data_IF_782146349811
#
_entry.id   IF_782146349811
#
_cell.length_a   1.000
_cell.length_b   1.000
_cell.length_c   1.000
_cell.angle_alpha   90.00
_cell.angle_beta   90.00
_cell.angle_gamma   90.00
#
_symmetry.space_group_name_H-M   'P 1'
#
loop_
_entity.id
_entity.type
_entity.pdbx_description
1 polymer ?
#
# COMPACT_ATOMS: atom_id res chain seq x y z
N UNK A 1 6.84 -16.94 18.91
CA UNK A 1 7.12 -15.76 19.28
C UNK A 1 7.43 -15.72 17.78
N UNK A 2 6.30 -14.68 17.77
CA UNK A 2 5.70 -13.66 16.52
C UNK A 2 7.32 -12.80 16.10
N UNK A 3 7.45 -12.60 15.34
CA UNK A 3 8.04 -11.48 14.52
C UNK A 3 6.85 -10.29 13.69
N UNK A 4 6.62 -9.87 14.63
CA UNK A 4 6.07 -8.62 14.02
C UNK A 4 7.29 -7.72 13.54
N UNK A 5 7.10 -7.87 12.63
CA UNK A 5 7.94 -6.94 11.82
C UNK A 5 8.17 -5.73 11.87
N UNK A 6 8.71 -4.99 12.27
CA UNK A 6 8.15 -3.68 12.64
C UNK A 6 8.22 -3.02 10.71
N UNK A 7 7.08 -2.03 10.34
CA UNK A 7 7.13 -1.85 9.50
C UNK A 7 8.47 -0.66 8.82
N UNK A 8 9.19 -0.56 9.82
CA UNK A 8 10.43 0.56 9.90
C UNK A 8 11.77 -0.98 8.81
N UNK A 9 11.32 -2.36 9.28
CA UNK A 9 13.02 -3.13 8.89
C UNK A 9 12.45 -3.28 7.36
N UNK A 10 10.94 -2.92 6.54
CA UNK A 10 10.72 -3.34 5.47
C UNK A 10 11.51 -1.76 4.24
N UNK A 11 11.38 -1.39 4.98
CA UNK A 11 11.37 -0.21 4.23
C UNK A 11 12.89 0.82 3.80
N UNK A 12 14.03 -0.32 4.26
CA UNK A 12 15.04 -0.31 4.21
C UNK A 12 16.16 -0.15 2.90
N UNK A 13 14.96 -0.61 1.74
CA UNK A 13 15.49 -0.85 0.36
C UNK A 13 15.22 0.37 -0.58
N UNK A 14 14.31 1.28 -0.17
CA UNK A 14 14.05 2.72 -1.07
C UNK A 14 14.83 3.79 -0.29
N UNK A 15 15.43 4.42 -1.19
CA UNK A 15 16.06 5.89 -0.78
C UNK A 15 15.34 7.07 -0.22
N UNK A 16 14.74 7.36 0.85
CA UNK A 16 13.70 8.38 0.85
C UNK A 16 13.99 9.04 0.02
N UNK A 17 14.96 10.28 -0.52
CA UNK A 17 15.55 11.88 -1.09
C UNK A 17 14.54 11.11 -2.86
N UNK A 18 14.42 9.83 -2.81
CA UNK A 18 13.55 9.18 -4.14
C UNK A 18 12.38 9.78 -4.31
N UNK A 19 11.81 9.71 -3.17
CA UNK A 19 10.34 9.40 -3.00
C UNK A 19 9.74 11.36 -2.65
N UNK A 20 8.96 11.79 -4.70
CA UNK A 20 8.50 12.83 -4.43
C UNK A 20 7.56 13.39 -3.50
N UNK A 21 6.45 12.34 -3.33
CA UNK A 21 5.61 13.32 -2.16
C UNK A 21 5.91 12.63 -1.02
N UNK A 22 7.15 12.18 0.03
CA UNK A 22 7.92 12.29 0.69
C UNK A 22 8.00 13.66 1.14
N UNK A 23 9.44 14.09 0.07
CA UNK A 23 9.81 15.80 -0.03
C UNK A 23 8.36 16.63 0.14
N UNK A 24 7.51 16.45 -0.78
CA UNK A 24 6.44 17.41 -0.52
C UNK A 24 5.53 17.30 0.91
N UNK A 25 5.47 15.82 1.30
CA UNK A 25 4.92 16.32 2.82
C UNK A 25 5.70 16.80 3.51
N UNK A 26 7.41 16.88 3.49
CA UNK A 26 7.91 17.33 4.27
C UNK A 26 8.14 19.26 3.98
N UNK A 27 7.71 19.45 3.01
CA UNK A 27 7.76 21.26 2.67
C UNK A 27 5.98 21.51 3.15
N UNK A 28 5.13 20.70 2.56
CA UNK A 28 3.54 21.40 2.63
C UNK A 28 3.51 21.11 4.49
N UNK A 29 3.67 20.27 4.89
CA UNK A 29 3.49 19.87 6.28
C UNK A 29 4.15 20.48 7.22
N UNK A 30 5.47 21.27 6.88
CA UNK A 30 6.18 22.17 7.82
C UNK A 30 6.35 21.29 8.61
N UNK A 31 7.10 20.27 8.20
CA UNK A 31 7.59 19.22 9.05
C UNK A 31 9.67 19.63 9.52
N UNK A 32 9.20 19.87 10.36
CA UNK A 32 10.39 19.90 11.55
C UNK A 32 11.79 19.43 10.93
N UNK A 33 12.17 19.73 9.62
CA UNK A 33 12.86 18.74 9.30
C UNK A 33 14.63 20.19 8.87
N UNK A 34 15.66 18.98 9.34
CA UNK A 34 16.96 19.61 8.94
C UNK A 34 17.45 18.77 7.60
N UNK A 35 17.39 19.75 6.86
CA UNK A 35 17.92 19.44 5.17
C UNK A 35 19.21 18.91 5.15
N UNK A 36 20.38 19.15 6.02
CA UNK A 36 21.17 19.06 6.29
C UNK A 36 21.87 17.75 6.18
N UNK A 37 21.20 17.12 7.58
CA UNK A 37 21.54 15.66 7.76
C UNK A 37 20.26 14.91 6.83
N UNK A 38 19.47 15.54 6.37
CA UNK A 38 18.21 14.53 5.69
C UNK A 38 19.06 14.14 4.02
N UNK A 39 20.11 15.08 3.73
CA UNK A 39 20.80 14.84 2.28
C UNK A 39 22.49 13.99 3.31
N UNK A 40 22.49 13.64 3.94
CA UNK A 40 23.85 13.21 4.41
C UNK A 40 23.61 12.25 5.83
N UNK A 41 22.83 12.29 6.42
CA UNK A 41 22.79 10.86 7.45
C UNK A 41 21.04 10.28 7.04
N UNK A 42 21.78 8.98 6.60
CA UNK A 42 20.66 7.98 5.95
C UNK A 42 19.77 7.47 6.74
N UNK A 43 20.22 7.46 8.20
CA UNK A 43 19.48 6.92 9.42
C UNK A 43 18.12 8.45 9.56
N UNK A 44 18.64 9.34 9.82
CA UNK A 44 17.99 10.53 9.85
C UNK A 44 16.54 10.57 8.62
N UNK A 45 17.44 10.35 7.37
CA UNK A 45 16.27 10.09 6.37
C UNK A 45 15.39 8.54 6.53
N UNK A 46 15.56 7.58 7.11
CA UNK A 46 14.43 6.81 7.12
C UNK A 46 13.81 7.23 8.39
N UNK A 47 14.40 7.11 9.08
CA UNK A 47 13.31 7.75 10.25
C UNK A 47 12.43 8.83 10.15
N UNK A 48 12.25 10.23 9.31
CA UNK A 48 11.55 10.77 8.70
C UNK A 48 11.06 9.96 7.49
N UNK A 49 11.23 9.89 7.14
CA UNK A 49 10.50 8.39 6.08
C UNK A 49 9.48 7.60 6.81
N UNK A 50 10.03 6.68 8.09
CA UNK A 50 9.30 6.01 8.71
C UNK A 50 8.05 6.69 9.56
N UNK A 51 8.06 8.32 9.85
CA UNK A 51 7.22 9.12 10.86
C UNK A 51 6.21 9.85 9.16
N UNK A 52 6.62 10.03 7.74
CA UNK A 52 6.04 10.61 6.76
C UNK A 52 4.70 9.14 6.71
N UNK A 53 5.06 7.55 6.68
CA UNK A 53 4.64 6.63 6.41
C UNK A 53 3.35 7.00 7.68
N UNK A 54 4.05 6.96 8.74
CA UNK A 54 3.35 6.47 9.73
C UNK A 54 1.29 8.10 10.36
N UNK A 55 2.08 8.61 9.28
CA UNK A 55 1.15 9.97 8.79
C UNK A 55 0.51 9.67 7.91
N UNK A 56 0.88 9.10 6.82
CA UNK A 56 0.01 8.31 5.48
C UNK A 56 -0.77 7.41 6.25
N UNK A 57 -0.35 6.74 6.90
CA UNK A 57 -1.58 5.81 7.88
C UNK A 57 -2.45 6.45 8.60
N UNK A 58 -1.72 7.51 9.95
CA UNK A 58 -3.05 8.02 10.36
C UNK A 58 -3.65 9.00 10.05
N UNK A 59 -3.28 9.30 8.82
CA UNK A 59 -4.53 10.90 8.42
C UNK A 59 -5.65 9.88 7.32
N UNK A 60 -5.02 9.14 6.61
CA UNK A 60 -5.59 8.81 5.40
C UNK A 60 -5.95 7.01 5.82
N UNK A 61 -6.12 6.83 6.36
CA UNK A 61 -6.50 5.13 7.16
C UNK A 61 -7.70 4.48 6.46
N UNK A 62 -7.11 3.86 5.66
CA UNK A 62 -8.34 2.81 4.70
C UNK A 62 -9.59 3.24 4.19
N UNK A 63 -9.58 2.90 2.93
CA UNK A 63 -10.64 2.72 2.02
C UNK A 63 -12.00 2.74 3.31
N UNK A 64 -12.92 3.56 2.81
CA UNK A 64 -14.45 3.31 3.72
C UNK A 64 -15.03 2.11 3.37
N UNK A 65 -15.50 1.41 4.49
CA UNK A 65 -15.83 0.02 4.97
C UNK A 65 -16.73 -0.01 4.49
N UNK A 66 -18.39 -0.92 3.95
CA UNK A 66 -17.16 -1.86 3.10
C UNK A 66 -16.68 -1.18 1.70
N UNK A 67 -15.99 -1.29 1.00
CA UNK A 67 -15.56 -0.40 -0.14
C UNK A 67 -16.02 -0.47 -1.25
N UNK A 68 -16.59 0.71 -2.10
CA UNK A 68 -17.13 -0.13 -3.53
C UNK A 68 -16.02 -0.33 -4.44
N UNK A 69 -16.19 -1.95 -4.56
CA UNK A 69 -15.23 -2.66 -5.29
C UNK A 69 -15.77 -3.33 -6.71
N UNK A 70 -15.75 -2.45 -8.11
CA UNK A 70 -16.17 -3.05 -8.86
C UNK A 70 -15.28 -4.49 -9.49
N UNK A 71 -15.69 -5.03 -9.10
CA UNK A 71 -15.48 -6.76 -9.02
C UNK A 71 -15.11 -6.83 -11.08
N UNK A 72 -15.97 -6.33 -11.52
CA UNK A 72 -14.93 -6.55 -13.02
C UNK A 72 -14.26 -5.61 -13.67
N UNK A 73 -14.13 -4.43 -13.26
CA UNK A 73 -12.86 -3.88 -13.56
C UNK A 73 -11.72 -4.89 -13.31
N UNK A 74 -11.99 -5.81 -12.30
CA UNK A 74 -10.04 -6.94 -12.34
C UNK A 74 -10.48 -7.54 -13.35
N UNK A 75 -11.78 -8.38 -13.95
CA UNK A 75 -11.43 -9.05 -15.64
C UNK A 75 -11.19 -8.39 -16.20
N UNK A 76 -11.43 -7.48 -16.81
CA UNK A 76 -10.68 -6.28 -18.06
C UNK A 76 -9.71 -5.95 -17.90
N UNK A 77 -8.94 -5.64 -17.19
CA UNK A 77 -7.66 -5.40 -16.81
C UNK A 77 -6.81 -6.57 -16.73
N UNK A 78 -7.14 -7.70 -16.79
CA UNK A 78 -6.02 -9.41 -16.67
C UNK A 78 -6.51 -9.68 -18.40
N UNK A 79 -7.61 -8.70 -19.02
CA UNK A 79 -7.50 -9.45 -20.43
C UNK A 79 -6.84 -8.71 -21.25
N UNK A 80 -6.61 -7.25 -21.08
CA UNK A 80 -5.99 -6.47 -21.96
C UNK A 80 -4.18 -6.83 -21.27
N UNK A 81 -4.31 -6.84 -20.16
CA UNK A 81 -2.80 -7.92 -20.19
C UNK A 81 -1.92 -8.78 -20.22
N UNK A 82 -2.38 -9.21 -21.18
CA UNK A 82 -1.55 -10.31 -21.59
C UNK A 82 -0.01 -10.94 -21.26
N UNK A 83 -0.32 -10.60 -19.79
CA UNK A 83 1.41 -11.60 -18.95
C UNK A 83 0.75 -12.32 -18.03
N UNK A 84 0.46 -14.07 -18.50
CA UNK A 84 0.19 -14.56 -17.37
C UNK A 84 1.21 -15.09 -16.53
N UNK A 85 1.85 -14.27 -16.39
CA UNK A 85 2.65 -14.55 -15.04
C UNK A 85 2.40 -14.00 -14.07
N UNK A 86 1.41 -13.34 -13.64
CA UNK A 86 0.94 -13.13 -12.61
C UNK A 86 -0.10 -13.63 -12.10
N UNK A 87 -0.92 -14.82 -12.19
CA UNK A 87 -1.24 -15.50 -12.02
C UNK A 87 -1.03 -16.81 -11.16
N UNK A 88 0.28 -17.00 -10.71
CA UNK A 88 0.92 -17.77 -9.45
C UNK A 88 1.44 -16.42 -8.56
N UNK A 89 1.42 -15.42 -9.27
CA UNK A 89 1.72 -14.35 -7.54
C UNK A 89 0.01 -14.05 -7.22
N UNK A 90 -0.86 -13.87 -7.78
CA UNK A 90 -2.05 -13.54 -7.33
C UNK A 90 -2.47 -15.30 -6.47
N UNK A 91 -1.73 -16.46 -6.53
CA UNK A 91 -2.34 -17.71 -5.87
C UNK A 91 -1.70 -17.80 -4.52
N UNK A 92 -0.95 -16.74 -4.05
CA UNK A 92 -0.50 -16.64 -2.96
C UNK A 92 -0.61 -15.06 -2.03
N UNK A 93 -2.12 -15.19 -1.55
CA UNK A 93 -3.09 -13.99 -0.95
C UNK A 93 -3.87 -13.63 -1.33
N UNK A 94 -5.14 -14.49 -1.67
CA UNK A 94 -6.32 -13.40 -2.58
C UNK A 94 -6.81 -12.55 -1.74
N UNK A 95 -7.43 -12.04 -0.48
CA UNK A 95 -7.50 -10.94 -0.19
C UNK A 95 -6.83 -9.61 -0.04
N UNK A 96 -5.55 -9.91 0.11
CA UNK A 96 -4.32 -8.87 0.26
C UNK A 96 -4.15 -7.88 -1.06
N UNK A 97 -4.37 -8.81 -2.19
CA UNK A 97 -3.94 -8.26 -3.33
C UNK A 97 -5.16 -7.58 -3.70
N UNK A 98 -6.53 -7.84 -3.26
CA UNK A 98 -8.29 -6.82 -3.98
C UNK A 98 -7.57 -5.46 -2.85
N UNK A 99 -7.15 -6.05 -1.39
CA UNK A 99 -7.22 -4.75 -0.59
C UNK A 99 -5.97 -3.86 -1.05
N UNK A 100 -4.80 -4.15 -1.25
CA UNK A 100 -3.78 -3.65 -1.58
C UNK A 100 -4.11 -2.45 -3.39
N UNK A 101 -5.08 -3.29 -3.80
CA UNK A 101 -5.42 -2.13 -5.27
C UNK A 101 -6.59 -1.15 -4.90
N UNK A 102 -7.38 -2.05 -3.79
CA UNK A 102 -8.26 -0.63 -3.06
C UNK A 102 -7.85 0.15 -2.57
N UNK A 103 -6.72 0.19 -1.63
CA UNK A 103 -5.95 1.17 -1.40
C UNK A 103 -5.38 2.06 -2.35
N UNK A 104 -4.90 1.42 -3.13
CA UNK A 104 -4.17 2.42 -4.58
C UNK A 104 -4.94 3.39 -4.67
N UNK A 105 -6.27 2.69 -5.23
CA UNK A 105 -7.21 3.40 -5.61
C UNK A 105 -8.35 4.86 -5.09
N UNK A 106 -7.99 4.35 -3.67
CA UNK A 106 -8.77 5.35 -2.62
C UNK A 106 -7.77 6.26 -1.91
N UNK A 107 -6.12 5.94 -2.38
CA UNK A 107 -5.04 7.02 -2.11
C UNK A 107 -4.75 8.38 -3.49
N UNK A 108 -5.21 7.36 -4.32
CA UNK A 108 -5.12 8.36 -6.25
C UNK A 108 -6.59 9.10 -5.96
N UNK A 109 -7.47 9.00 -5.47
CA UNK A 109 -8.70 9.77 -4.96
C UNK A 109 -8.34 10.63 -3.98
N UNK A 110 -7.81 10.97 -3.09
CA UNK A 110 -7.03 11.78 -2.13
C UNK A 110 -6.36 12.33 -2.49
N UNK A 111 -5.89 12.13 -3.93
CA UNK A 111 -4.71 12.86 -4.64
C UNK A 111 -3.40 12.59 -4.40
N UNK A 112 -3.14 11.57 -3.45
CA UNK A 112 -1.75 10.54 -3.15
C UNK A 112 -1.51 9.94 -4.05
N UNK A 113 -0.15 10.09 -4.90
CA UNK A 113 0.22 8.92 -5.92
C UNK A 113 1.43 8.22 -5.28
N UNK A 114 1.28 7.04 -4.83
CA UNK A 114 2.32 6.43 -4.08
C UNK A 114 2.61 5.57 -5.49
N UNK A 115 4.24 4.95 -5.36
CA UNK A 115 4.87 4.01 -6.36
C UNK A 115 3.86 2.27 -5.44
N UNK A 116 4.20 1.51 -6.70
CA UNK A 116 3.85 0.31 -5.74
C UNK A 116 5.13 -0.33 -5.04
N UNK A 117 6.32 -0.24 -4.94
CA UNK A 117 7.66 -0.17 -4.02
C UNK A 117 7.05 0.06 -2.55
N UNK A 118 6.65 1.43 -2.39
CA UNK A 118 5.68 1.74 -1.33
C UNK A 118 4.63 1.89 -0.61
N UNK A 119 3.60 1.14 -1.95
CA UNK A 119 2.23 0.86 -1.85
C UNK A 119 2.54 -0.59 -0.70
N UNK A 120 2.91 -1.41 -1.51
CA UNK A 120 3.17 -2.58 -1.29
C UNK A 120 3.64 -2.91 0.57
N UNK A 121 4.67 -2.53 1.35
CA UNK A 121 4.50 -2.00 2.73
C UNK A 121 3.49 -1.57 3.59
N UNK A 122 3.20 -0.61 2.76
CA UNK A 122 1.72 -0.20 3.30
C UNK A 122 0.95 -0.70 3.60
N UNK A 123 0.45 -1.26 2.52
CA UNK A 123 -0.93 -1.99 2.35
C UNK A 123 -0.52 -3.33 3.24
N UNK A 124 0.53 -3.71 3.41
CA UNK A 124 1.12 -5.19 4.15
C UNK A 124 0.61 -4.55 5.62
N UNK A 125 1.53 -3.39 6.29
CA UNK A 125 1.03 -2.81 7.45
C UNK A 125 -0.77 -3.12 8.22
N UNK A 126 -1.36 -1.74 6.81
CA UNK A 126 -2.23 -1.85 7.09
C UNK A 126 -3.55 -3.53 7.27
N UNK A 127 -2.77 -3.88 6.58
CA UNK A 127 -3.62 -5.69 6.36
C UNK A 127 -3.06 -6.43 7.21
N UNK A 128 -2.03 -6.12 8.39
CA UNK A 128 -1.78 -6.60 9.31
C UNK A 128 -2.85 -6.15 10.84
N UNK A 129 -3.03 -4.97 10.13
CA UNK A 129 -3.70 -4.08 11.74
C UNK A 129 -5.06 -4.18 11.60
N UNK A 130 -5.72 -4.75 10.50
CA UNK A 130 -7.26 -4.78 10.15
C UNK A 130 -7.68 -5.91 10.80
N UNK A 131 -9.14 -5.75 11.32
CA UNK A 131 -10.11 -6.37 11.75
C UNK A 131 -10.30 -7.79 11.23
N UNK A 132 -10.71 -9.19 11.66
CA UNK A 132 -10.57 -10.26 10.87
C UNK A 132 -11.74 -10.35 9.65
N UNK A 133 -13.04 -9.68 10.15
CA UNK A 133 -14.68 -9.46 9.48
C UNK A 133 -13.55 -8.52 8.28
N UNK A 134 -13.05 -7.71 8.01
CA UNK A 134 -12.44 -6.93 7.19
C UNK A 134 -11.81 -7.80 6.10
N UNK A 135 -10.80 -8.34 6.56
CA UNK A 135 -9.84 -9.69 5.86
C UNK A 135 -10.72 -10.38 5.07
N UNK A 136 -11.90 -11.18 6.12
CA UNK A 136 -12.89 -12.02 5.51
C UNK A 136 -13.81 -11.14 4.06
N UNK A 137 -14.08 -10.16 4.55
CA UNK A 137 -14.40 -9.43 3.02
C UNK A 137 -13.73 -9.66 1.78
N UNK A 138 -12.55 -9.20 1.96
CA UNK A 138 -11.63 -9.12 0.96
C UNK A 138 -11.26 -10.33 0.26
N UNK A 139 -11.26 -11.46 1.08
CA UNK A 139 -11.14 -12.82 0.81
C UNK A 139 -12.42 -13.48 -0.10
N UNK A 140 -13.68 -12.80 0.54
CA UNK A 140 -14.78 -12.96 -0.28
C UNK A 140 -14.93 -12.25 -1.44
N UNK A 141 -14.33 -11.24 -1.58
CA UNK A 141 -14.66 -10.44 -2.85
C UNK A 141 -13.32 -11.14 -4.22
N UNK A 142 -11.98 -11.37 -3.84
CA UNK A 142 -11.57 -12.46 -4.48
C UNK A 142 -11.68 -13.69 -4.83
N UNK A 143 -12.56 -14.23 -3.94
CA UNK A 143 -13.34 -15.82 -4.63
C UNK A 143 -13.92 -15.45 -5.29
N UNK A 144 -14.97 -14.37 -5.42
CA UNK A 144 -15.72 -13.91 -6.30
C UNK A 144 -14.75 -13.61 -7.67
N UNK A 145 -14.24 -12.94 -7.65
CA UNK A 145 -13.32 -12.57 -9.03
C UNK A 145 -12.54 -14.10 -9.96
N UNK A 146 -12.33 -14.84 -8.61
CA UNK A 146 -12.19 -16.04 -9.39
C UNK A 146 -12.95 -16.91 -9.74
N UNK A 147 -13.80 -16.82 -9.67
CA UNK A 147 -15.20 -17.52 -9.90
C UNK A 147 -15.41 -16.91 -11.42
N UNK A 148 -15.63 -15.71 -11.77
CA UNK A 148 -15.83 -14.86 -12.80
C UNK A 148 -14.75 -15.56 -14.10
N UNK A 149 -13.82 -15.55 -13.57
CA UNK A 149 -12.46 -15.89 -14.65
C UNK A 149 -12.67 -17.71 -14.75
N UNK A 150 -13.32 -18.14 -14.31
CA UNK A 150 -12.84 -19.39 -14.20
C UNK A 150 -14.01 -19.88 -15.00
N UNK A 151 -15.18 -19.22 -15.55
CA UNK A 151 -16.67 -19.46 -16.35
C UNK A 151 -16.27 -19.16 -17.61
#
# INVERSE_FOLDING_TARGET
>A
MDKVNKPTEMLQSENPLKNECFLHYLIHNNVPCDFNRLHNDPSYAQALYGDYFNHLISEYFRPNFPPIINVEEYVNENEKNKKIKDMSIMNKRNGFMVYRKTLNKHLEILGVRITMQQLSPLAGSLWGSEPEQVKDYYKEVSEKIKKLHNN
#
